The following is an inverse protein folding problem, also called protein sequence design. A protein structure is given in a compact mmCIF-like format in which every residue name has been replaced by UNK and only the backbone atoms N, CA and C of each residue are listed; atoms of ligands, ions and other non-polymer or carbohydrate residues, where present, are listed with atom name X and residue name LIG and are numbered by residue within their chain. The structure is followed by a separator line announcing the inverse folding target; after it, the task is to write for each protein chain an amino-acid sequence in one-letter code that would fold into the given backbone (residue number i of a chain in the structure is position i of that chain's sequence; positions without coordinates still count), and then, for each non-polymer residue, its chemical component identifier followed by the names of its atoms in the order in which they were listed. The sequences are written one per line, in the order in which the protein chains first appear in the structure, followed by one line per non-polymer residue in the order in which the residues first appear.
data_IF_394433275225
#
_entry.id   IF_394433275225
#
_cell.length_a   1.000
_cell.length_b   1.000
_cell.length_c   1.000
_cell.angle_alpha   90.00
_cell.angle_beta   90.00
_cell.angle_gamma   90.00
#
_symmetry.space_group_name_H-M   'P 1'
#
loop_
_entity.id
_entity.type
_entity.pdbx_description
1 polymer ?
#
# COMPACT_ATOMS: atom_id res chain seq x y z
N UNK A 1 21.11 22.47 2.12
CA UNK A 1 20.94 21.22 2.19
C UNK A 1 19.44 20.62 2.45
N UNK A 2 18.75 19.93 1.76
CA UNK A 2 17.37 19.72 1.40
C UNK A 2 17.74 18.16 2.73
N UNK A 3 16.70 18.56 3.54
CA UNK A 3 16.37 17.49 4.16
C UNK A 3 15.19 16.67 4.06
N UNK A 4 15.71 15.08 3.52
CA UNK A 4 14.78 14.31 2.74
C UNK A 4 14.03 13.78 3.94
N UNK A 5 12.67 13.36 3.77
CA UNK A 5 11.76 12.63 4.39
C UNK A 5 12.47 11.55 5.00
N UNK A 6 12.10 11.01 6.04
CA UNK A 6 12.75 9.50 6.21
C UNK A 6 11.56 8.22 5.45
N UNK A 7 12.04 7.16 5.64
CA UNK A 7 11.40 5.97 5.05
C UNK A 7 10.18 5.50 6.19
N UNK A 8 8.94 5.64 5.98
CA UNK A 8 7.92 5.58 6.98
C UNK A 8 6.02 5.41 6.11
N UNK A 9 5.52 5.63 7.51
CA UNK A 9 4.01 6.02 7.14
C UNK A 9 3.80 7.28 7.94
N UNK A 10 3.11 8.20 7.01
CA UNK A 10 2.98 9.63 7.59
C UNK A 10 1.52 9.67 7.55
N UNK A 11 0.72 10.31 8.52
CA UNK A 11 -0.81 10.27 8.18
C UNK A 11 -0.37 12.47 8.84
N UNK A 12 -1.97 12.64 7.98
CA UNK A 12 -2.36 13.62 7.98
C UNK A 12 -3.94 13.86 8.27
N UNK A 13 -4.48 15.24 9.02
CA UNK A 13 -5.77 15.44 8.76
C UNK A 13 -6.07 16.95 7.93
N UNK A 14 -6.26 17.47 7.49
CA UNK A 14 -6.94 18.74 6.63
C UNK A 14 -8.41 18.92 6.79
N UNK A 15 -8.57 20.01 7.72
CA UNK A 15 -10.18 20.29 7.79
C UNK A 15 -10.31 21.38 6.54
N UNK A 16 -11.68 20.71 5.72
CA UNK A 16 -12.18 21.75 4.36
C UNK A 16 -12.63 22.82 4.39
N UNK A 17 -12.76 23.44 3.74
CA UNK A 17 -13.90 24.97 4.06
C UNK A 17 -15.43 24.74 4.24
N UNK A 18 -15.57 23.40 4.30
CA UNK A 18 -17.05 23.18 4.78
C UNK A 18 -17.12 22.26 6.47
N UNK A 19 -15.61 22.33 6.70
CA UNK A 19 -16.12 21.81 8.21
C UNK A 19 -15.35 20.10 8.08
N UNK A 20 -15.41 19.73 7.21
CA UNK A 20 -15.43 18.08 7.07
C UNK A 20 -13.50 17.78 7.27
N UNK A 21 -13.65 16.76 7.88
CA UNK A 21 -12.25 16.09 8.11
C UNK A 21 -11.72 15.30 6.65
N UNK A 22 -10.72 15.87 5.99
CA UNK A 22 -10.11 14.97 5.08
C UNK A 22 -8.79 14.53 5.25
N UNK A 23 -8.89 12.95 5.18
CA UNK A 23 -7.68 12.12 5.70
C UNK A 23 -7.06 11.75 4.50
N UNK A 24 -5.54 12.04 5.39
CA UNK A 24 -4.01 11.60 4.01
C UNK A 24 -3.14 11.13 4.29
N UNK A 25 -2.79 10.36 3.82
CA UNK A 25 -1.69 9.55 4.12
C UNK A 25 -0.46 9.16 3.16
N UNK A 26 1.04 9.23 3.39
CA UNK A 26 2.03 8.88 2.67
C UNK A 26 2.69 7.96 3.34
N UNK A 27 2.93 6.97 2.54
CA UNK A 27 3.89 5.88 2.84
C UNK A 27 5.23 6.04 1.76
N UNK A 28 6.45 6.36 2.66
CA UNK A 28 7.85 6.76 2.06
C UNK A 28 8.71 5.37 2.29
N UNK A 29 8.78 4.13 0.67
CA UNK A 29 9.97 2.97 0.84
C UNK A 29 10.97 3.78 1.07
N UNK A 30 11.92 2.82 1.54
CA UNK A 30 13.55 2.88 1.52
C UNK A 30 13.66 3.23 0.18
N UNK A 31 13.27 2.52 -0.71
CA UNK A 31 13.65 2.31 -2.20
C UNK A 31 12.33 1.87 -3.27
N UNK A 32 11.77 2.74 -4.02
CA UNK A 32 10.79 2.46 -4.70
C UNK A 32 9.39 3.67 -5.15
N UNK A 33 8.34 3.29 -5.38
CA UNK A 33 7.49 3.92 -5.85
C UNK A 33 6.54 4.29 -4.38
N UNK A 34 6.32 5.84 -4.12
CA UNK A 34 5.67 6.28 -3.39
C UNK A 34 4.34 6.30 -3.41
N UNK A 35 3.37 5.98 -2.28
CA UNK A 35 1.91 5.66 -2.01
C UNK A 35 1.37 6.57 -1.77
N UNK A 36 0.20 7.40 -1.70
CA UNK A 36 -0.03 8.79 -1.34
C UNK A 36 -1.91 8.26 -1.14
N UNK A 37 -2.55 8.49 0.12
CA UNK A 37 -3.42 7.63 0.07
C UNK A 37 -4.66 9.70 0.36
N UNK A 38 -5.74 9.39 -0.04
CA UNK A 38 -5.98 10.66 -0.24
C UNK A 38 -8.11 10.04 0.32
N UNK A 39 -8.59 10.90 1.19
CA UNK A 39 -10.02 11.20 1.09
C UNK A 39 -10.65 12.20 0.26
N UNK A 40 -12.02 12.25 -0.43
CA UNK A 40 -12.63 13.49 -0.98
C UNK A 40 -13.89 13.70 -0.25
N UNK A 41 -14.01 14.96 -0.56
CA UNK A 41 -15.53 15.26 -0.37
C UNK A 41 -16.60 14.20 -0.54
N UNK A 42 -16.30 13.01 -0.99
CA UNK A 42 -17.39 12.50 -1.03
C UNK A 42 -16.91 11.30 -0.16
N UNK A 43 -16.55 11.20 0.63
CA UNK A 43 -15.90 9.99 1.40
C UNK A 43 -15.34 9.20 0.82
N UNK A 44 -14.71 9.38 -0.46
CA UNK A 44 -14.20 8.01 -1.43
C UNK A 44 -12.83 8.32 -1.00
N UNK A 45 -12.02 6.85 -0.97
CA UNK A 45 -10.88 6.84 -0.63
C UNK A 45 -9.90 6.77 -2.28
N UNK A 46 -8.59 7.55 -2.50
CA UNK A 46 -7.87 7.62 -3.92
C UNK A 46 -6.68 7.12 -3.18
N UNK A 47 -5.96 6.85 -4.23
CA UNK A 47 -4.44 6.33 -3.88
C UNK A 47 -4.02 6.75 -5.70
N UNK A 48 -2.76 6.94 -4.84
CA UNK A 48 -1.45 8.23 -5.90
C UNK A 48 -0.40 6.88 -6.18
N UNK A 49 0.36 6.03 -6.94
CA UNK A 49 1.35 5.79 -7.55
C UNK A 49 2.23 6.49 -7.74
N UNK A 50 3.19 7.08 -7.01
CA UNK A 50 4.47 7.92 -7.75
C UNK A 50 3.87 9.34 -8.23
N UNK A 51 2.82 9.97 -7.75
CA UNK A 51 2.35 11.16 -8.02
C UNK A 51 1.49 11.14 -9.42
N UNK A 52 1.44 9.73 -10.06
CA UNK A 52 0.73 9.68 -11.19
C UNK A 52 -0.93 9.96 -10.66
N UNK A 53 -2.02 9.92 -11.57
CA UNK A 53 -3.30 9.86 -11.50
C UNK A 53 -4.25 9.18 -10.63
N UNK A 54 -4.47 9.90 -9.61
CA UNK A 54 -5.61 9.03 -8.54
C UNK A 54 -6.11 8.28 -8.82
N UNK A 55 -6.28 6.69 -8.22
CA UNK A 55 -7.61 6.08 -8.76
C UNK A 55 -8.11 5.40 -7.19
N UNK A 56 -9.33 4.84 -7.32
CA UNK A 56 -9.67 4.35 -5.91
C UNK A 56 -9.20 3.49 -5.61
N UNK A 57 -8.85 3.63 -3.99
CA UNK A 57 -8.08 2.63 -3.44
C UNK A 57 -8.47 0.99 -3.34
N UNK A 58 -9.38 0.43 -3.82
CA UNK A 58 -10.18 -0.40 -4.43
C UNK A 58 -9.93 -0.93 -5.35
N UNK A 59 -9.48 -0.20 -6.41
CA UNK A 59 -8.97 -0.65 -7.71
C UNK A 59 -7.42 -0.88 -7.40
N UNK A 60 -6.39 -0.35 -6.56
CA UNK A 60 -5.28 -1.04 -6.54
C UNK A 60 -5.36 -2.35 -5.72
N UNK A 61 -6.04 -2.12 -4.76
CA UNK A 61 -6.61 -3.34 -3.88
C UNK A 61 -7.57 -5.16 -4.70
N UNK A 62 -8.01 -4.70 -5.75
CA UNK A 62 -7.80 -5.86 -7.14
C UNK A 62 -7.19 -5.72 -7.90
N UNK A 63 -5.92 -5.19 -7.91
CA UNK A 63 -4.92 -5.40 -8.97
C UNK A 63 -3.84 -6.08 -7.96
N UNK A 64 -3.70 -5.78 -6.21
CA UNK A 64 -3.16 -6.81 -5.66
C UNK A 64 -3.68 -7.87 -5.48
N UNK A 65 -4.46 -8.18 -5.96
CA UNK A 65 -4.96 -9.23 -6.20
C UNK A 65 -6.73 -9.97 -4.96
N UNK A 66 -7.18 -9.28 -4.71
CA UNK A 66 -7.84 -9.16 -3.58
C UNK A 66 -8.94 -8.53 -4.82
N UNK A 67 -9.91 -9.60 -5.04
CA UNK A 67 -10.71 -8.80 -6.57
C UNK A 67 -11.71 -9.23 -5.85
N UNK A 68 -12.54 -9.64 -5.16
CA UNK A 68 -14.16 -9.58 -4.57
C UNK A 68 -13.97 -9.02 -3.90
N UNK A 69 -15.61 -8.31 -3.66
CA UNK A 69 -15.62 -7.09 -2.66
C UNK A 69 -16.18 -7.61 -1.48
N UNK A 70 -16.47 -9.19 -1.01
CA UNK A 70 -16.47 -9.77 -0.04
C UNK A 70 -15.15 -9.97 0.38
N UNK A 71 -14.31 -10.30 -0.07
CA UNK A 71 -12.66 -10.42 0.39
C UNK A 71 -12.49 -9.20 0.83
N UNK A 72 -12.73 -7.91 0.05
CA UNK A 72 -12.40 -6.55 0.83
C UNK A 72 -12.84 -6.10 1.62
N UNK A 73 -14.05 -6.48 2.41
CA UNK A 73 -14.56 -5.91 2.97
C UNK A 73 -13.98 -7.07 4.39
N UNK A 74 -13.70 -8.27 3.91
CA UNK A 74 -13.25 -9.34 5.06
C UNK A 74 -11.49 -8.97 5.55
N UNK A 75 -11.04 -7.98 4.91
CA UNK A 75 -9.48 -7.64 5.16
C UNK A 75 -9.74 -6.42 5.68
N UNK A 76 -10.78 -5.35 5.25
CA UNK A 76 -10.33 -4.12 5.91
C UNK A 76 -11.52 -3.06 6.62
N UNK A 77 -12.98 -4.60 6.70
CA UNK A 77 -14.44 -4.04 8.00
C UNK A 77 -14.93 -3.18 6.45
N UNK A 78 -15.84 -3.42 6.99
CA UNK A 78 -17.30 -2.54 6.64
C UNK A 78 -17.29 -1.07 6.88
N UNK A 79 -16.30 0.13 6.32
CA UNK A 79 -16.31 1.10 6.50
C UNK A 79 -17.64 1.59 5.24
N UNK A 80 -17.93 3.20 5.87
CA UNK A 80 -18.78 3.95 5.22
C UNK A 80 -17.36 4.46 3.88
N UNK A 81 -16.47 5.35 4.30
CA UNK A 81 -15.54 5.34 3.49
C UNK A 81 -15.05 4.33 2.42
N UNK A 82 -14.78 2.90 2.63
CA UNK A 82 -14.79 1.37 2.27
C UNK A 82 -15.54 1.36 1.24
N UNK A 83 -17.15 1.23 1.55
CA UNK A 83 -18.82 0.92 0.75
C UNK A 83 -18.69 2.18 -0.29
N UNK A 84 -18.62 3.21 -0.11
CA UNK A 84 -18.20 4.05 -0.68
C UNK A 84 -17.45 4.16 -2.06
N UNK A 85 -16.45 3.51 -2.04
CA UNK A 85 -15.18 3.37 -2.73
C UNK A 85 -15.18 2.11 -3.84
N UNK A 86 -15.89 1.03 -3.40
CA UNK A 86 -16.33 0.01 -3.47
C UNK A 86 -17.45 0.65 -4.43
N UNK A 87 -18.28 1.25 -3.92
CA UNK A 87 -19.64 1.96 -5.42
C UNK A 87 -19.18 2.69 -6.60
N UNK A 88 -17.86 3.28 -6.20
CA UNK A 88 -17.53 4.56 -6.68
C UNK A 88 -16.26 3.75 -7.97
N UNK A 89 -15.88 2.29 -7.40
CA UNK A 89 -14.62 1.22 -8.06
C UNK A 89 -15.52 1.13 -9.46
N UNK A 90 -15.49 1.07 -10.75
CA UNK A 90 -15.83 0.79 -11.68
C UNK A 90 -14.92 -0.69 -12.41
N UNK A 91 -14.16 -1.23 -11.61
CA UNK A 91 -13.79 -2.80 -12.21
C UNK A 91 -14.25 -3.49 -11.03
N UNK A 92 -14.47 -4.73 -11.10
CA UNK A 92 -15.06 -6.05 -10.32
C UNK A 92 -14.10 -7.21 -10.32
N UNK A 93 -13.31 -7.13 -10.86
CA UNK A 93 -12.13 -8.72 -10.63
C UNK A 93 -10.44 -8.26 -10.73
N UNK A 94 -9.59 -8.89 -10.55
CA UNK A 94 -8.30 -8.01 -10.49
C UNK A 94 -7.50 -7.77 -11.87
N UNK A 95 -8.30 -8.27 -13.01
CA UNK A 95 -7.41 -7.97 -14.21
C UNK A 95 -8.11 -7.49 -14.49
N UNK A 96 -9.34 -6.80 -14.55
CA UNK A 96 -10.13 -4.96 -14.68
C UNK A 96 -9.24 -4.20 -14.42
N UNK A 97 -8.89 -4.46 -12.88
CA UNK A 97 -7.99 -3.73 -12.00
C UNK A 97 -6.85 -3.05 -12.25
N UNK A 98 -6.05 -4.42 -12.63
CA UNK A 98 -5.04 -4.19 -13.01
C UNK A 98 -4.88 -3.76 -14.78
N UNK A 99 -5.62 -3.93 -15.30
CA UNK A 99 -5.62 -2.56 -16.39
C UNK A 99 -5.84 -1.21 -16.30
N UNK A 100 -6.90 -1.13 -15.38
CA UNK A 100 -7.29 0.09 -15.00
C UNK A 100 -6.13 0.56 -14.66
N UNK A 101 -5.14 -0.12 -13.21
CA UNK A 101 -4.17 0.73 -12.63
C UNK A 101 -2.73 0.87 -13.72
N UNK A 102 -2.31 -0.09 -14.42
CA UNK A 102 -1.72 -0.11 -16.02
C UNK A 102 -1.88 1.28 -16.54
N UNK A 103 -3.28 1.63 -17.12
CA UNK A 103 -3.59 2.99 -17.87
C UNK A 103 -3.19 3.83 -17.20
N UNK A 104 -3.19 4.28 -15.45
CA UNK A 104 -3.07 5.62 -15.08
C UNK A 104 -1.80 5.15 -14.86
N UNK A 105 -0.57 4.80 -14.88
CA UNK A 105 1.02 4.56 -14.68
C UNK A 105 1.40 4.72 -15.83
N UNK A 106 1.13 4.00 -17.38
CA UNK A 106 1.70 4.12 -18.36
C UNK A 106 0.07 4.83 -19.30
N UNK A 107 0.06 5.89 -19.63
CA UNK A 107 -0.68 6.62 -20.44
C UNK A 107 -0.44 6.54 -21.81
N UNK A 108 -1.38 5.70 -22.55
CA UNK A 108 -1.37 5.59 -24.09
C UNK A 108 -0.53 4.16 -24.49
N UNK A 109 -0.23 3.61 -23.54
CA UNK A 109 0.27 2.75 -23.74
C UNK A 109 -0.17 1.59 -24.42
N UNK A 110 0.01 0.30 -25.73
CA UNK A 110 -0.94 -0.63 -25.44
C UNK A 110 -0.97 -1.42 -23.93
N UNK A 111 -1.87 -1.91 -23.43
CA UNK A 111 -2.59 -2.68 -22.31
C UNK A 111 -2.63 -4.50 -22.45
N UNK A 112 -2.27 -5.17 -21.83
CA UNK A 112 -2.57 -6.68 -22.05
C UNK A 112 -2.97 -6.89 -20.11
N UNK A 113 -3.42 -7.79 -19.40
CA UNK A 113 -3.20 -8.46 -18.42
C UNK A 113 -1.51 -8.76 -17.99
N UNK A 114 -1.26 -9.72 -18.79
CA UNK A 114 -0.08 -10.15 -18.76
C UNK A 114 1.26 -8.64 -18.54
N UNK A 115 1.26 -7.83 -19.58
CA UNK A 115 2.04 -6.81 -19.20
C UNK A 115 1.48 -5.46 -18.35
N UNK A 116 0.38 -6.31 -17.42
CA UNK A 116 0.15 -5.06 -16.33
C UNK A 116 0.36 -6.09 -15.01
N UNK A 117 0.49 -7.27 -14.88
CA UNK A 117 0.90 -7.78 -13.92
C UNK A 117 2.40 -8.16 -13.69
N UNK A 118 3.31 -8.25 -14.84
CA UNK A 118 4.93 -7.89 -14.96
C UNK A 118 5.03 -6.26 -14.35
N UNK A 119 4.38 -5.05 -15.06
CA UNK A 119 4.52 -3.85 -14.68
C UNK A 119 4.37 -3.73 -12.83
N UNK A 120 3.20 -4.39 -12.56
CA UNK A 120 2.72 -3.67 -10.67
C UNK A 120 3.69 -5.18 -10.14
N UNK A 121 4.14 -6.08 -10.08
CA UNK A 121 5.26 -6.70 -10.05
C UNK A 121 6.55 -6.63 -9.63
N UNK A 122 7.09 -5.95 -10.66
CA UNK A 122 8.26 -5.28 -11.00
C UNK A 122 8.27 -3.85 -10.09
N UNK A 123 7.02 -3.00 -10.03
CA UNK A 123 6.84 -1.96 -9.27
C UNK A 123 6.90 -2.52 -7.46
N UNK A 124 6.37 -3.28 -6.74
CA UNK A 124 6.41 -3.46 -5.94
C UNK A 124 7.04 -4.92 -4.80
N UNK A 125 6.88 -5.91 -5.67
CA UNK A 125 7.67 -7.40 -5.32
C UNK A 125 8.58 -7.87 -5.75
N UNK A 126 9.39 -7.11 -6.96
CA UNK A 126 10.52 -7.56 -7.18
C UNK A 126 11.93 -7.45 -6.46
N UNK A 127 12.56 -8.54 -6.21
CA UNK A 127 13.57 -8.71 -4.82
C UNK A 127 14.18 -7.91 -4.90
N UNK A 128 14.69 -8.21 -6.76
CA UNK A 128 16.25 -7.29 -7.05
C UNK A 128 16.29 -5.94 -7.14
N UNK A 129 14.72 -5.32 -6.94
CA UNK A 129 14.69 -3.67 -6.20
C UNK A 129 14.45 -3.31 -5.31
N UNK A 130 14.02 -4.49 -4.47
CA UNK A 130 13.64 -4.06 -2.57
C UNK A 130 13.98 -4.50 -2.03
N UNK A 131 15.13 -5.87 -2.16
CA UNK A 131 16.43 -6.44 -1.47
C UNK A 131 17.26 -5.91 -1.59
N UNK A 132 17.79 -5.22 0.01
CA UNK A 132 18.95 -5.02 0.62
C UNK A 132 20.27 -5.57 0.09
N UNK A 133 21.27 -5.06 -0.57
CA UNK A 133 22.76 -5.76 0.06
C UNK A 133 23.01 -5.72 1.20
N UNK A 134 24.11 -6.54 1.83
CA UNK A 134 24.51 -6.92 2.97
C UNK A 134 24.91 -5.88 3.73
N UNK A 135 25.75 -4.89 3.07
CA UNK A 135 25.97 -3.66 3.64
C UNK A 135 24.82 -2.90 3.88
N UNK A 136 23.63 -2.14 2.62
CA UNK A 136 22.58 -1.88 3.00
C UNK A 136 21.73 -2.22 4.20
N UNK A 137 22.12 -3.59 4.76
CA UNK A 137 20.95 -4.30 5.22
C UNK A 137 21.65 -3.46 6.73
N UNK A 138 22.84 -3.98 7.03
CA UNK A 138 23.92 -3.48 7.98
C UNK A 138 23.11 -1.95 8.38
N UNK A 139 23.41 -0.73 7.42
CA UNK A 139 23.41 0.39 7.73
C UNK A 139 21.87 0.54 8.16
N UNK A 140 20.89 -0.31 7.50
CA UNK A 140 19.80 -0.27 7.87
C UNK A 140 19.02 -0.69 9.66
N UNK A 141 19.72 -1.50 9.64
CA UNK A 141 19.63 -1.87 11.01
C UNK A 141 20.14 -1.89 11.99
N UNK A 142 21.26 -0.29 11.51
CA UNK A 142 22.11 0.23 12.59
C UNK A 142 21.15 1.77 12.96
N UNK A 143 20.28 1.62 11.82
CA UNK A 143 19.57 3.34 12.28
C UNK A 143 18.41 2.74 12.59
N UNK A 144 17.64 2.11 12.32
CA UNK A 144 16.34 1.64 12.75
C UNK A 144 16.65 0.51 13.42
N UNK A 145 16.97 0.46 14.85
CA UNK A 145 17.13 -1.13 15.18
C UNK A 145 15.64 -1.23 15.09
N UNK A 146 15.41 -3.35 15.16
CA UNK A 146 14.62 -3.48 15.54
C UNK A 146 14.12 -3.63 16.51
N UNK A 147 15.24 -4.45 17.34
CA UNK A 147 15.29 -4.57 18.71
C UNK A 147 14.78 -3.50 19.56
N UNK A 148 15.31 -2.18 19.59
CA UNK A 148 14.36 -1.17 20.32
C UNK A 148 12.72 -0.87 19.79
N UNK A 149 12.82 -1.26 18.88
CA UNK A 149 11.06 -0.86 18.12
C UNK A 149 10.80 -1.87 18.56
N UNK A 150 10.84 -3.06 18.36
CA UNK A 150 10.21 -4.30 19.42
C UNK A 150 10.05 -4.32 20.65
N UNK A 151 10.98 -4.03 21.21
CA UNK A 151 10.96 -4.31 22.80
C UNK A 151 10.03 -3.27 23.31
N UNK A 152 9.68 -3.92 24.64
CA UNK A 152 8.33 -3.70 25.28
C UNK A 152 6.90 -3.23 24.69
N UNK A 153 7.02 -4.19 23.45
CA UNK A 153 5.68 -3.94 22.64
C UNK A 153 4.76 -5.44 22.61
N UNK A 154 3.60 -5.49 22.69
CA UNK A 154 2.67 -6.73 22.64
C UNK A 154 2.39 -7.02 21.65
N UNK A 155 3.05 -8.66 21.38
CA UNK A 155 2.61 -8.89 19.91
C UNK A 155 0.84 -9.35 19.07
N UNK A 156 0.85 -8.74 18.13
CA UNK A 156 -0.98 -9.00 17.81
C UNK A 156 -0.85 -10.53 16.97
N UNK A 157 -0.14 -10.82 16.58
CA UNK A 157 -0.20 -12.34 16.07
C UNK A 157 0.93 -13.08 16.42
N UNK A 158 0.98 -14.66 16.73
CA UNK A 158 2.10 -15.46 16.81
C UNK A 158 3.03 -14.91 15.95
N UNK A 159 4.24 -15.62 15.92
CA UNK A 159 5.74 -15.34 15.39
C UNK A 159 5.78 -16.87 15.03
N UNK A 160 5.82 -17.07 14.11
CA UNK A 160 6.79 -18.48 13.65
C UNK A 160 8.01 -18.38 12.87
N UNK A 161 8.98 -19.38 13.11
CA UNK A 161 10.00 -19.49 11.85
C UNK A 161 9.37 -20.13 10.49
N UNK A 162 9.41 -18.94 9.40
CA UNK A 162 9.56 -19.21 8.07
C UNK A 162 9.97 -20.24 7.48
N UNK A 163 11.01 -21.50 7.98
CA UNK A 163 11.28 -21.83 7.43
C UNK A 163 11.04 -23.57 7.78
N UNK A 164 11.02 -23.52 9.03
CA UNK A 164 10.23 -24.95 9.83
C UNK A 164 8.71 -24.52 10.47
N UNK A 165 8.25 -24.03 10.50
CA UNK A 165 6.65 -23.47 10.97
C UNK A 165 6.95 -23.17 12.40
N UNK A 166 8.28 -23.76 13.30
CA UNK A 166 8.52 -23.57 14.79
C UNK A 166 7.91 -22.52 15.29
N UNK A 167 6.54 -22.33 16.63
CA UNK A 167 6.30 -21.08 17.07
C UNK A 167 7.35 -20.87 17.95
N UNK A 168 7.93 -19.38 17.67
CA UNK A 168 8.71 -18.87 18.57
C UNK A 168 8.56 -17.55 19.41
N UNK A 169 6.72 -17.15 19.20
CA UNK A 169 6.51 -16.48 20.40
C UNK A 169 4.85 -16.43 19.69
N UNK A 170 4.16 -15.97 21.08
CA UNK A 170 2.30 -16.47 20.69
C UNK A 170 2.18 -14.93 20.88
N UNK A 171 0.79 -14.47 20.37
CA UNK A 171 0.32 -13.52 20.37
C UNK A 171 -0.31 -13.28 22.34
N UNK A 172 -0.14 -11.66 22.20
CA UNK A 172 0.00 -11.51 23.47
C UNK A 172 0.87 -11.32 24.76
#
# INVERSE_FOLDING_TARGET
SQLARSPGAYFDVVVDKSGRKLFSSTIIPIRGAWLEYETDQNEIIYVRIDKNRKLPLTTFIRALGIGKDEEIKEYFGESERLLATIEKDVTKNSEEALLEVYKKLRPGEPFTVDGATTHINNLFFDPQRYDLSRVGRFKYNKKLSIVERVLGRTLTRPVADPLTGELLAEAG
#
